data_IF_283013072657
#
_entry.id   IF_283013072657
#
_cell.length_a   1.000
_cell.length_b   1.000
_cell.length_c   1.000
_cell.angle_alpha   90.00
_cell.angle_beta   90.00
_cell.angle_gamma   90.00
#
_symmetry.space_group_name_H-M   'P 1'
#
loop_
_entity.id
_entity.type
_entity.pdbx_description
1 polymer ?
#
# COMPACT_ATOMS: atom_id res chain seq x y z
N UNK A 1 -19.19 4.99 8.81
CA UNK A 1 -18.54 3.38 8.63
C UNK A 1 -19.50 2.77 9.11
N UNK A 2 -19.66 1.55 8.78
CA UNK A 2 -20.96 0.38 9.10
C UNK A 2 -20.86 -0.24 10.67
N UNK A 3 -22.14 0.19 10.75
CA UNK A 3 -22.32 -0.43 12.64
C UNK A 3 -23.90 -1.50 12.67
N UNK A 4 -23.68 -2.01 13.95
CA UNK A 4 -24.67 -3.14 13.70
C UNK A 4 -24.58 -4.40 13.93
N UNK A 5 -25.44 -4.91 14.64
CA UNK A 5 -25.55 -6.38 15.04
C UNK A 5 -25.15 -7.66 14.01
N UNK A 6 -23.99 -8.50 14.05
CA UNK A 6 -23.75 -9.28 12.92
C UNK A 6 -22.61 -8.46 11.72
N UNK A 7 -23.04 -7.57 12.04
CA UNK A 7 -21.34 -6.34 10.87
C UNK A 7 -20.16 -6.72 11.59
N UNK A 8 -19.55 -6.83 10.22
CA UNK A 8 -17.57 -7.12 10.87
C UNK A 8 -17.26 -6.40 9.57
N UNK A 9 -17.40 -4.80 9.55
CA UNK A 9 -16.17 -4.11 8.45
C UNK A 9 -14.91 -3.41 8.83
N UNK A 10 -14.19 -3.66 7.97
CA UNK A 10 -13.05 -3.61 8.05
C UNK A 10 -12.14 -2.56 6.82
N UNK A 11 -11.32 -1.70 7.34
CA UNK A 11 -10.33 -1.16 6.69
C UNK A 11 -8.83 -1.27 7.12
N UNK A 12 -7.95 -1.93 6.10
CA UNK A 12 -7.42 -2.74 6.51
C UNK A 12 -5.97 -2.77 5.79
N UNK A 13 -4.78 -3.06 5.46
CA UNK A 13 -4.02 -3.18 4.79
C UNK A 13 -3.44 -4.61 4.52
N UNK A 14 -3.38 -5.44 3.37
CA UNK A 14 -2.33 -6.43 3.23
C UNK A 14 -1.19 -6.66 2.34
N UNK A 15 0.04 -7.21 2.69
CA UNK A 15 1.05 -7.41 1.33
C UNK A 15 0.59 -8.25 0.57
N UNK A 16 1.60 -8.70 0.08
CA UNK A 16 1.28 -9.63 -1.16
C UNK A 16 1.27 -11.29 -0.88
N UNK A 17 0.41 -11.72 -1.57
CA UNK A 17 0.18 -13.48 -1.11
C UNK A 17 1.33 -14.33 -1.58
N UNK A 18 1.55 -15.42 -0.67
CA UNK A 18 0.23 -16.19 0.47
C UNK A 18 0.46 -15.35 1.49
N UNK A 19 -0.45 -15.00 2.13
CA UNK A 19 -1.00 -14.30 3.92
C UNK A 19 -0.50 -14.99 4.60
N UNK A 20 -0.22 -14.97 5.72
CA UNK A 20 0.28 -13.78 6.51
C UNK A 20 2.27 -13.43 5.84
N UNK A 21 2.63 -13.94 5.27
CA UNK A 21 4.24 -13.91 4.72
C UNK A 21 4.89 -11.84 4.70
N UNK A 22 3.40 -11.72 4.32
CA UNK A 22 4.05 -10.21 4.23
C UNK A 22 3.07 -8.91 4.77
N UNK A 23 2.37 -9.44 5.47
CA UNK A 23 1.52 -8.83 6.64
C UNK A 23 0.31 -8.47 6.83
N UNK A 24 -0.75 -8.22 7.41
CA UNK A 24 -1.42 -7.24 7.24
C UNK A 24 -1.51 -6.28 8.26
N UNK A 25 -2.26 -5.40 8.42
CA UNK A 25 -2.19 -3.58 9.05
C UNK A 25 -3.25 -3.89 9.39
N UNK A 26 -4.89 -4.36 10.22
CA UNK A 26 -5.90 -3.54 10.78
C UNK A 26 -5.99 -1.99 11.18
N UNK A 27 -6.59 -1.27 10.25
CA UNK A 27 -6.45 0.47 10.59
C UNK A 27 -7.82 0.45 11.28
N UNK A 28 -8.83 0.01 11.30
CA UNK A 28 -10.17 0.15 11.38
C UNK A 28 -10.84 -1.01 11.41
N UNK A 29 -11.17 -1.51 12.35
CA UNK A 29 -11.80 -2.94 12.71
C UNK A 29 -12.45 -3.72 13.72
N UNK A 30 -13.63 -3.58 13.85
CA UNK A 30 -14.45 -4.30 14.99
C UNK A 30 -16.05 -5.33 14.65
N UNK A 31 -16.49 -5.21 15.66
CA UNK A 31 -17.50 -6.51 15.37
C UNK A 31 -19.10 -6.19 15.59
N UNK A 32 -20.16 -6.26 15.33
CA UNK A 32 -21.28 -6.10 15.70
C UNK A 32 -21.56 -4.60 15.81
N UNK A 33 -21.37 -4.69 17.83
CA UNK A 33 -21.78 -3.06 17.87
C UNK A 33 -21.01 -2.30 19.15
N UNK A 34 -19.59 -2.80 18.75
CA UNK A 34 -18.89 -2.76 19.34
C UNK A 34 -18.64 -0.89 19.44
N UNK A 35 -17.85 0.26 20.05
CA UNK A 35 -18.06 1.43 20.13
C UNK A 35 -16.29 1.52 19.84
N UNK A 36 -15.41 0.81 20.33
CA UNK A 36 -13.96 1.06 20.30
C UNK A 36 -13.58 0.49 18.77
N UNK A 37 -12.46 1.10 18.44
CA UNK A 37 -11.91 0.75 17.32
C UNK A 37 -10.45 -0.72 18.06
N UNK A 38 -10.36 -1.45 16.92
CA UNK A 38 -9.39 -2.51 16.95
C UNK A 38 -8.41 -2.20 16.15
N UNK A 39 -7.07 -1.63 16.76
CA UNK A 39 -5.90 -2.03 15.63
C UNK A 39 -4.91 -2.90 15.92
N UNK A 40 -4.60 -4.04 14.97
CA UNK A 40 -3.90 -5.30 14.99
C UNK A 40 -2.90 -5.31 13.74
N UNK A 41 -2.18 -6.24 14.03
CA UNK A 41 -0.88 -6.45 13.19
C UNK A 41 -1.32 -7.80 12.95
N UNK A 42 -0.96 -8.97 12.19
CA UNK A 42 -1.01 -10.16 11.76
C UNK A 42 0.26 -10.15 10.93
N UNK A 43 1.16 -11.65 11.14
CA UNK A 43 2.30 -11.28 10.86
C UNK A 43 2.51 -12.88 10.93
N UNK A 44 3.79 -13.73 10.29
CA UNK A 44 4.52 -14.87 9.95
C UNK A 44 5.52 -14.31 11.35
N UNK A 45 5.74 -15.85 11.71
CA UNK A 45 6.26 -15.90 12.75
C UNK A 45 7.34 -14.86 13.44
N UNK A 46 7.75 -14.04 14.23
CA UNK A 46 8.91 -13.62 15.14
C UNK A 46 8.71 -11.97 15.00
N UNK A 47 7.64 -12.05 15.05
CA UNK A 47 6.97 -10.34 15.35
C UNK A 47 6.24 -10.38 16.70
N UNK A 48 6.25 -9.91 17.41
CA UNK A 48 6.07 -9.69 19.36
C UNK A 48 6.24 -8.28 19.86
N UNK A 49 4.76 -7.72 20.68
CA UNK A 49 4.73 -6.67 21.42
C UNK A 49 5.34 -6.48 23.14
N UNK A 50 6.09 -7.44 23.17
CA UNK A 50 6.20 -7.79 24.76
C UNK A 50 7.65 -6.48 24.75
N UNK A 51 7.40 -5.96 26.26
CA UNK A 51 8.19 -4.81 26.81
C UNK A 51 8.23 -3.55 25.70
N UNK A 52 7.31 -3.34 25.62
CA UNK A 52 7.48 -1.93 24.55
C UNK A 52 6.81 -0.71 25.81
N UNK A 53 7.54 0.23 25.51
CA UNK A 53 7.08 0.86 26.30
C UNK A 53 5.28 1.89 25.97
N UNK A 54 4.47 1.40 26.94
CA UNK A 54 2.97 2.15 26.96
C UNK A 54 2.86 3.54 26.83
N UNK A 55 3.79 4.79 27.29
CA UNK A 55 3.63 5.93 27.35
C UNK A 55 3.56 6.36 25.82
N UNK A 56 3.67 5.69 24.83
CA UNK A 56 3.86 6.05 23.37
C UNK A 56 2.91 5.94 22.87
N UNK A 57 1.61 5.55 23.28
CA UNK A 57 0.19 5.42 23.09
C UNK A 57 -0.99 5.36 23.62
N UNK A 58 -1.90 5.99 23.39
CA UNK A 58 -2.95 6.09 24.31
C UNK A 58 -4.32 4.86 24.75
N UNK A 59 -3.96 3.90 23.64
CA UNK A 59 -4.99 2.87 23.81
C UNK A 59 -4.62 1.59 24.95
N UNK A 60 -4.83 0.74 24.64
CA UNK A 60 -4.41 -0.13 25.31
C UNK A 60 -4.66 -1.56 25.03
N UNK A 61 -4.13 -2.77 25.24
CA UNK A 61 -3.75 -4.20 24.80
C UNK A 61 -5.36 -4.70 25.01
N UNK A 62 -5.13 -5.02 23.69
CA UNK A 62 -6.58 -6.12 23.41
C UNK A 62 -6.03 -7.58 24.43
N UNK A 63 -7.62 -8.41 24.27
CA UNK A 63 -7.16 -9.57 25.06
C UNK A 63 -7.69 -10.75 24.02
N UNK A 64 -6.87 -11.76 24.06
CA UNK A 64 -7.13 -12.98 23.05
C UNK A 64 -8.35 -13.90 23.80
N UNK A 65 -8.52 -14.99 23.07
CA UNK A 65 -9.73 -15.73 23.34
C UNK A 65 -9.52 -16.54 25.22
N UNK A 66 -7.98 -16.93 25.44
CA UNK A 66 -7.72 -16.90 26.40
C UNK A 66 -7.17 -16.29 27.28
N UNK A 67 -7.37 -14.95 27.33
CA UNK A 67 -7.69 -14.09 28.41
C UNK A 67 -6.06 -13.49 28.45
N UNK A 68 -5.48 -13.76 27.78
CA UNK A 68 -3.71 -13.31 27.36
C UNK A 68 -4.11 -11.63 26.91
N UNK A 69 -2.81 -11.04 26.68
CA UNK A 69 -2.55 -9.98 25.88
C UNK A 69 -2.63 -10.57 25.12
N UNK A 70 -3.23 -9.93 23.86
CA UNK A 70 -2.55 -9.83 22.45
C UNK A 70 -1.55 -8.74 21.58
N UNK A 71 -0.09 -9.49 22.12
CA UNK A 71 1.00 -9.14 22.17
C UNK A 71 2.13 -9.47 21.18
N UNK A 72 1.64 -11.22 20.49
CA UNK A 72 2.00 -11.64 19.70
C UNK A 72 1.55 -11.38 18.06
N UNK A 73 2.40 -11.04 16.69
CA UNK A 73 1.40 -10.48 16.11
C UNK A 73 1.62 -11.65 15.12
N UNK A 74 1.99 -12.86 15.62
CA UNK A 74 2.22 -14.06 14.67
C UNK A 74 0.49 -14.64 14.69
N UNK A 75 0.75 -14.79 13.21
CA UNK A 75 -0.93 -16.12 12.97
C UNK A 75 -1.60 -16.75 13.94
N UNK A 76 -0.66 -17.70 14.44
CA UNK A 76 -0.56 -18.92 15.02
C UNK A 76 -0.07 -18.44 16.25
N UNK A 77 0.05 -17.89 16.90
CA UNK A 77 0.25 -17.78 18.45
C UNK A 77 -1.01 -18.06 18.92
N UNK A 78 -2.47 -17.45 18.61
CA UNK A 78 -3.24 -18.68 19.22
C UNK A 78 -3.86 -18.75 18.15
N UNK A 79 -4.88 -19.94 18.60
CA UNK A 79 -5.86 -20.76 17.76
C UNK A 79 -6.91 -19.83 16.89
N UNK A 80 -6.89 -18.49 17.40
CA UNK A 80 -8.12 -17.93 16.53
C UNK A 80 -7.41 -16.56 15.93
N UNK A 81 -6.29 -16.97 15.53
CA UNK A 81 -5.64 -15.34 14.67
C UNK A 81 -5.79 -14.09 15.45
N UNK A 82 -5.37 -14.28 16.75
CA UNK A 82 -5.73 -12.79 17.54
C UNK A 82 -4.54 -11.80 17.21
N UNK A 83 -3.20 -11.89 16.50
CA UNK A 83 -2.91 -10.64 16.16
C UNK A 83 -2.05 -10.11 17.45
N UNK A 84 -0.99 -9.23 17.27
CA UNK A 84 -1.21 -8.01 18.12
C UNK A 84 -2.03 -7.09 18.08
N UNK A 85 -2.68 -6.19 18.79
CA UNK A 85 -3.72 -5.56 19.13
C UNK A 85 -3.78 -4.73 19.93
N UNK A 86 -4.19 -3.26 19.52
CA UNK A 86 -4.43 -2.58 20.48
C UNK A 86 -5.86 -2.01 20.29
N UNK A 87 -6.77 -2.07 21.18
CA UNK A 87 -8.21 -1.23 21.76
C UNK A 87 -8.28 -0.04 21.37
N UNK A 88 -8.73 1.18 21.05
CA UNK A 88 -8.91 2.12 21.29
C UNK A 88 -9.57 2.70 22.67
N UNK A 89 -9.17 3.68 23.69
CA UNK A 89 -9.95 3.93 24.81
C UNK A 89 -11.28 4.91 24.49
N UNK A 90 -10.92 5.82 22.99
CA UNK A 90 -11.88 6.47 22.77
C UNK A 90 -12.79 5.61 22.23
N UNK A 91 -14.18 6.32 22.05
CA UNK A 91 -15.07 5.73 21.33
C UNK A 91 -15.08 6.19 19.67
N UNK A 92 -14.26 5.54 19.24
CA UNK A 92 -14.16 5.48 17.45
C UNK A 92 -14.43 4.64 16.70
N UNK A 93 -15.33 3.77 16.91
CA UNK A 93 -15.78 2.77 16.13
C UNK A 93 -17.29 3.19 15.71
N UNK A 94 -18.09 2.34 14.97
CA UNK A 94 -18.93 1.95 14.46
C UNK A 94 -20.22 2.95 14.78
N UNK A 95 -21.53 3.34 15.67
CA UNK A 95 -22.24 3.66 16.19
C UNK A 95 -21.42 5.24 17.01
N UNK A 96 -20.91 4.92 17.51
CA UNK A 96 -19.84 5.68 18.75
C UNK A 96 -19.01 6.82 17.35
N UNK A 97 -18.62 6.11 16.83
CA UNK A 97 -17.82 7.27 15.45
C UNK A 97 -18.98 8.05 14.67
N UNK A 98 -19.85 7.68 14.23
CA UNK A 98 -20.94 7.84 13.19
C UNK A 98 -22.02 9.04 14.18
N UNK A 99 -21.81 8.94 15.35
CA UNK A 99 -23.07 9.74 16.16
C UNK A 99 -22.38 11.01 16.09
N UNK A 100 -20.31 11.24 16.64
CA UNK A 100 -19.93 12.40 16.10
C UNK A 100 -19.88 13.24 14.84
N UNK A 101 -20.39 12.29 13.89
CA UNK A 101 -20.17 12.41 12.65
C UNK A 101 -18.72 12.05 11.64
N UNK A 102 -18.43 11.11 12.38
CA UNK A 102 -17.05 10.73 11.41
C UNK A 102 -15.69 11.42 12.43
N UNK A 103 -14.57 11.34 11.30
CA UNK A 103 -13.20 11.58 11.46
C UNK A 103 -12.11 11.08 10.57
N UNK A 104 -10.89 11.66 11.03
CA UNK A 104 -9.87 11.02 10.40
C UNK A 104 -9.01 9.75 10.70
N UNK A 105 -9.48 8.55 10.12
CA UNK A 105 -7.95 7.56 10.72
C UNK A 105 -6.73 7.94 9.75
N UNK A 106 -5.59 7.73 10.55
CA UNK A 106 -4.45 7.91 9.90
C UNK A 106 -3.56 6.78 10.12
N UNK A 107 -2.77 5.86 9.47
CA UNK A 107 -1.40 4.68 9.67
C UNK A 107 -0.85 5.43 9.01
N UNK A 108 0.36 5.35 9.79
CA UNK A 108 1.66 5.32 9.70
C UNK A 108 2.63 4.22 9.26
N UNK A 109 2.85 4.12 8.32
CA UNK A 109 4.19 2.86 7.79
C UNK A 109 5.42 3.13 7.84
N UNK A 110 6.42 2.73 8.76
CA UNK A 110 8.06 3.01 8.77
C UNK A 110 8.66 1.84 8.86
N UNK A 111 8.34 0.90 8.07
CA UNK A 111 9.16 -0.01 8.06
C UNK A 111 10.18 -0.44 9.26
N UNK A 112 10.91 0.81 9.40
CA UNK A 112 12.44 0.33 9.45
C UNK A 112 12.07 0.72 11.50
N UNK A 113 11.09 1.20 11.88
CA UNK A 113 11.18 2.01 12.47
C UNK A 113 9.30 1.48 13.85
N UNK A 114 8.26 1.70 13.12
CA UNK A 114 7.29 1.43 13.85
C UNK A 114 6.14 1.49 12.92
N UNK A 115 5.00 1.14 13.41
CA UNK A 115 3.33 1.76 12.65
C UNK A 115 2.85 2.05 13.81
N UNK A 116 1.82 3.18 13.28
CA UNK A 116 1.00 4.00 13.99
C UNK A 116 -0.16 4.61 13.53
N UNK A 117 -0.99 4.57 14.36
CA UNK A 117 -2.62 4.68 14.10
C UNK A 117 -3.33 5.99 15.04
N UNK A 118 -4.11 6.64 14.19
CA UNK A 118 -4.80 7.77 15.25
C UNK A 118 -5.57 7.79 14.56
N UNK A 119 -6.53 8.35 15.79
CA UNK A 119 -8.23 8.67 15.22
C UNK A 119 -8.17 10.57 15.49
N UNK A 120 -8.66 11.43 14.43
CA UNK A 120 -8.59 12.73 15.10
C UNK A 120 -10.53 12.00 14.40
N UNK A 121 -11.15 13.40 15.40
CA UNK A 121 -12.34 13.81 15.29
C UNK A 121 -12.10 15.09 14.15
N UNK A 122 -13.23 15.41 13.86
CA UNK A 122 -13.00 16.60 12.56
C UNK A 122 -12.55 18.23 13.18
N UNK A 123 -12.77 18.18 14.72
CA UNK A 123 -11.91 19.55 15.65
C UNK A 123 -10.42 19.02 15.73
N UNK A 124 -10.45 17.76 16.16
CA UNK A 124 -8.81 17.33 16.24
C UNK A 124 -7.67 17.07 15.03
N UNK A 125 -8.35 17.44 13.52
CA UNK A 125 -7.52 17.01 12.88
C UNK A 125 -6.46 18.28 12.63
N UNK A 126 -5.29 17.52 12.70
CA UNK A 126 -3.88 18.70 12.68
C UNK A 126 -4.15 19.38 11.15
N UNK A 127 -3.80 20.64 11.39
CA UNK A 127 -4.06 21.84 10.23
C UNK A 127 -2.81 21.58 8.91
N UNK A 128 -1.52 20.39 9.41
CA UNK A 128 -0.43 19.92 8.20
C UNK A 128 -1.68 18.88 7.62
N UNK A 129 -2.43 17.64 8.54
CA UNK A 129 -3.31 16.99 7.93
C UNK A 129 -3.88 17.63 6.68
N UNK A 130 -4.81 18.67 7.53
CA UNK A 130 -5.87 19.18 6.76
C UNK A 130 -4.96 19.70 5.50
N UNK A 131 -3.82 20.51 5.03
CA UNK A 131 -3.21 20.90 3.98
C UNK A 131 -2.10 20.23 3.03
N UNK A 132 -2.53 18.83 3.26
CA UNK A 132 -1.54 17.81 2.78
C UNK A 132 -0.29 17.71 3.12
N UNK A 133 0.14 18.02 4.23
CA UNK A 133 1.36 18.06 3.91
C UNK A 133 1.53 17.46 5.91
N UNK A 134 1.54 16.03 5.79
CA UNK A 134 1.33 15.51 7.26
C UNK A 134 2.59 15.28 8.09
N UNK A 135 2.71 15.69 9.28
CA UNK A 135 3.88 15.71 10.66
C UNK A 135 3.80 14.38 11.60
N UNK A 136 3.33 13.11 11.02
CA UNK A 136 3.17 12.50 12.47
C UNK A 136 4.19 12.70 13.85
N UNK A 137 5.44 13.03 13.44
CA UNK A 137 6.28 12.86 14.67
C UNK A 137 5.87 14.18 15.68
N UNK A 138 5.73 15.33 15.04
CA UNK A 138 4.69 16.67 15.79
C UNK A 138 3.54 15.99 16.47
N UNK A 139 2.78 15.35 15.98
CA UNK A 139 1.25 15.43 16.51
C UNK A 139 1.72 14.23 17.83
N UNK A 140 2.52 13.64 17.66
CA UNK A 140 3.11 12.64 18.47
C UNK A 140 3.39 13.42 20.22
N UNK A 141 4.46 14.12 19.52
CA UNK A 141 4.58 14.72 20.74
C UNK A 141 3.95 15.89 21.39
N UNK A 142 3.49 16.40 20.54
CA UNK A 142 2.45 18.18 21.08
C UNK A 142 1.31 17.81 20.98
N UNK A 143 0.71 16.66 20.54
CA UNK A 143 -0.74 17.42 20.47
C UNK A 143 -1.55 15.97 20.63
N UNK A 144 -1.46 14.86 19.94
CA UNK A 144 -2.46 13.45 20.61
C UNK A 144 -1.67 12.21 20.23
N UNK A 145 -0.87 11.15 21.60
CA UNK A 145 -0.62 10.20 21.21
C UNK A 145 -1.25 9.18 20.56
N UNK A 146 -0.67 8.67 19.71
CA UNK A 146 -1.43 7.47 18.62
C UNK A 146 -2.42 6.73 19.46
N UNK A 147 -3.33 6.40 18.62
CA UNK A 147 -4.16 5.19 19.78
C UNK A 147 -3.18 3.93 19.56
N UNK A 148 -2.46 3.45 18.61
CA UNK A 148 -1.84 2.36 18.60
C UNK A 148 -0.46 2.75 18.15
N UNK A 149 0.28 2.08 18.72
CA UNK A 149 2.21 2.18 18.68
C UNK A 149 2.28 1.27 18.78
N UNK A 150 3.16 0.38 17.34
CA UNK A 150 4.08 -1.10 17.26
C UNK A 150 5.64 -0.33 16.55
N UNK A 151 6.12 -0.22 17.96
CA UNK A 151 8.02 -0.30 17.59
C UNK A 151 8.23 -1.44 16.59
N UNK A 152 8.88 -1.13 15.38
CA UNK A 152 9.60 -2.23 14.52
C UNK A 152 11.03 -2.07 14.84
N UNK A 153 11.73 -3.41 14.58
CA UNK A 153 13.51 -3.30 15.18
C UNK A 153 13.76 -4.50 14.92
N UNK A 154 14.78 -4.80 14.20
CA UNK A 154 15.61 -6.20 14.02
C UNK A 154 15.71 -6.98 14.85
N UNK A 155 15.64 -7.11 16.16
CA UNK A 155 15.31 -8.38 16.96
C UNK A 155 14.10 -8.82 17.35
N UNK A 156 13.26 -8.05 17.33
CA UNK A 156 11.75 -8.33 18.08
C UNK A 156 10.54 -8.32 17.19
N UNK A 157 10.76 -7.66 16.21
CA UNK A 157 9.57 -7.17 15.06
C UNK A 157 9.80 -6.94 13.57
N UNK A 158 11.37 -7.23 13.21
CA UNK A 158 11.48 -6.64 11.53
C UNK A 158 11.12 -6.18 10.92
N UNK A 159 10.53 -4.95 10.72
CA UNK A 159 9.46 -4.55 9.99
C UNK A 159 9.92 -5.18 8.56
N UNK A 160 10.85 -4.62 7.59
CA UNK A 160 11.31 -5.15 6.41
C UNK A 160 11.00 -6.27 6.05
N UNK A 161 10.89 -7.20 6.80
CA UNK A 161 10.54 -8.92 6.67
C UNK A 161 9.28 -9.38 6.83
N UNK A 162 8.43 -8.38 7.37
CA UNK A 162 7.01 -8.80 8.05
C UNK A 162 5.69 -8.00 7.02
N UNK A 163 6.22 -6.77 6.96
CA UNK A 163 5.39 -5.62 6.26
C UNK A 163 5.97 -4.97 4.70
N UNK A 164 4.88 -5.89 3.86
CA UNK A 164 5.54 -5.20 2.39
C UNK A 164 5.02 -5.35 1.33
N UNK A 165 4.90 -4.52 0.40
CA UNK A 165 3.94 -4.33 -0.80
C UNK A 165 2.61 -4.32 -0.59
N UNK A 166 1.93 -3.67 0.36
CA UNK A 166 0.81 -3.72 1.24
C UNK A 166 -0.49 -2.77 0.09
N UNK A 167 -1.21 -3.45 -0.05
CA UNK A 167 -2.77 -3.01 -0.92
C UNK A 167 -3.78 -2.72 0.05
N UNK A 168 -4.28 -1.53 -0.23
CA UNK A 168 -5.75 -1.14 0.95
C UNK A 168 -6.98 -2.28 0.61
N UNK A 169 -7.45 -2.53 1.35
CA UNK A 169 -8.93 -3.47 1.04
C UNK A 169 -10.10 -2.63 2.15
N UNK A 170 -11.25 -2.60 1.97
CA UNK A 170 -12.29 -1.81 1.89
C UNK A 170 -13.18 -3.09 2.00
N UNK A 171 -13.80 -3.61 3.48
CA UNK A 171 -15.01 -4.58 3.03
C UNK A 171 -15.89 -4.06 4.28
N UNK A 172 -17.03 -5.17 4.81
CA UNK A 172 -17.88 -5.43 5.55
C UNK A 172 -18.17 -6.77 5.33
N UNK A 173 -17.71 -7.37 6.33
CA UNK A 173 -18.39 -9.17 5.91
C UNK A 173 -19.26 -9.04 7.21
N UNK A 174 -19.85 -10.47 7.30
CA UNK A 174 -21.00 -10.65 8.51
C UNK A 174 -20.59 -11.74 8.81
N UNK A 175 -20.95 -12.05 10.42
CA UNK A 175 -20.46 -12.65 11.64
C UNK A 175 -19.17 -13.26 11.55
N UNK A 176 -18.73 -14.29 10.36
CA UNK A 176 -17.36 -15.00 10.36
C UNK A 176 -17.05 -15.53 11.61
N UNK A 177 -15.57 -15.93 11.96
CA UNK A 177 -15.03 -16.43 12.98
C UNK A 177 -15.04 -15.16 14.37
N UNK A 178 -14.85 -14.15 13.91
CA UNK A 178 -15.20 -13.30 14.98
C UNK A 178 -16.30 -12.87 15.71
N UNK A 179 -17.51 -12.20 14.34
CA UNK A 179 -18.16 -11.17 14.82
C UNK A 179 -19.21 -12.31 15.34
N UNK A 180 -19.85 -13.20 14.73
CA UNK A 180 -20.36 -14.05 15.36
C UNK A 180 -20.04 -15.12 16.51
N UNK A 181 -18.87 -15.07 17.21
CA UNK A 181 -18.51 -15.67 17.99
C UNK A 181 -18.46 -14.90 19.31
N UNK A 182 -18.32 -13.20 19.08
CA UNK A 182 -18.97 -12.49 19.64
C UNK A 182 -20.40 -11.99 20.02
N UNK A 183 -21.26 -12.39 18.63
CA UNK A 183 -22.39 -12.03 18.86
C UNK A 183 -23.34 -11.98 20.39
N UNK A 184 -23.51 -13.03 21.12
CA UNK A 184 -23.95 -12.89 22.63
C UNK A 184 -23.33 -11.75 23.17
N UNK A 185 -22.43 -11.59 23.43
CA UNK A 185 -20.79 -10.86 24.05
C UNK A 185 -21.49 -9.44 24.25
N UNK A 186 -21.79 -9.17 22.86
CA UNK A 186 -22.67 -7.55 22.31
C UNK A 186 -23.21 -7.01 22.89
N UNK A 187 -23.31 -5.56 23.53
CA UNK A 187 -24.82 -5.47 24.14
C UNK A 187 -25.89 -5.19 23.11
N UNK A 188 -27.02 -5.49 23.41
CA UNK A 188 -27.90 -5.63 21.92
C UNK A 188 -28.63 -6.01 21.31
N UNK A 189 -27.23 -7.53 20.82
CA UNK A 189 -27.37 -8.00 20.41
C UNK A 189 -28.24 -9.52 20.60
N UNK A 190 -29.44 -9.92 20.01
CA UNK A 190 -29.98 -10.98 20.83
C UNK A 190 -29.90 -12.31 20.19
N UNK A 191 -29.37 -13.08 21.05
CA UNK A 191 -29.02 -14.39 20.82
C UNK A 191 -27.62 -15.16 21.30
N UNK A 192 -27.05 -16.61 20.49
CA UNK A 192 -25.93 -17.14 20.91
C UNK A 192 -25.30 -17.91 20.40
N UNK A 193 -23.98 -16.97 19.82
CA UNK A 193 -22.66 -17.80 18.74
C UNK A 193 -23.61 -17.38 17.19
N UNK A 194 -22.91 -18.46 16.67
CA UNK A 194 -22.77 -18.48 15.02
C UNK A 194 -24.27 -18.22 14.43
N UNK A 195 -24.90 -19.68 15.13
CA UNK A 195 -26.73 -19.63 14.27
C UNK A 195 -27.55 -18.45 14.74
N UNK A 196 -27.25 -17.94 15.84
CA UNK A 196 -27.93 -16.88 16.03
C UNK A 196 -27.60 -15.91 15.39
N UNK A 197 -26.36 -15.56 14.90
CA UNK A 197 -25.68 -14.48 14.16
C UNK A 197 -26.09 -14.49 12.71
N UNK A 198 -26.08 -15.91 11.88
CA UNK A 198 -26.30 -15.97 10.85
C UNK A 198 -27.95 -15.51 10.71
N UNK A 199 -29.12 -16.22 11.50
CA UNK A 199 -29.93 -16.33 11.80
C UNK A 199 -30.81 -14.28 11.72
N UNK A 200 -29.88 -13.71 12.66
CA UNK A 200 -29.85 -12.37 12.56
C UNK A 200 -29.92 -11.44 11.04
N UNK A 201 -28.73 -11.84 10.47
CA UNK A 201 -28.40 -11.09 9.21
C UNK A 201 -29.25 -11.41 8.02
N UNK A 202 -29.36 -12.95 8.16
CA UNK A 202 -30.79 -13.25 6.71
C UNK A 202 -32.19 -12.65 7.55
N UNK A 203 -32.35 -12.76 8.31
CA UNK A 203 -34.00 -12.31 8.71
C UNK A 203 -34.18 -11.03 9.05
N UNK A 204 -32.80 -10.25 9.10
CA UNK A 204 -33.43 -8.43 9.46
C UNK A 204 -32.68 -7.43 8.31
N UNK A 205 -33.06 -7.45 6.99
CA UNK A 205 -31.92 -6.63 6.22
C UNK A 205 -32.62 -5.40 6.90
N UNK A 206 -33.84 -4.76 7.43
CA UNK A 206 -33.89 -3.37 7.57
C UNK A 206 -32.53 -2.86 8.75
N UNK A 207 -32.16 -3.84 9.47
CA UNK A 207 -31.17 -3.97 10.14
C UNK A 207 -29.96 -3.39 9.79
N UNK A 208 -29.48 -3.26 8.48
CA UNK A 208 -28.67 -3.18 7.78
C UNK A 208 -28.45 -1.70 6.94
N UNK A 209 -28.73 -0.93 7.50
CA UNK A 209 -29.59 0.42 6.59
C UNK A 209 -27.98 0.99 7.25
N UNK A 210 -27.36 1.25 8.13
CA UNK A 210 -26.72 1.76 8.61
C UNK A 210 -25.06 1.16 8.29
N UNK A 211 -25.20 -0.04 7.64
CA UNK A 211 -24.03 -1.17 7.51
C UNK A 211 -23.44 -0.34 5.80
N UNK A 212 -22.54 1.06 6.01
CA UNK A 212 -22.48 1.20 4.78
C UNK A 212 -20.67 2.07 5.09
N UNK A 213 -20.01 2.13 4.25
CA UNK A 213 -18.71 2.56 4.21
C UNK A 213 -19.04 4.58 3.46
N UNK A 214 -18.58 5.46 4.28
CA UNK A 214 -18.64 6.50 3.60
C UNK A 214 -17.74 7.44 3.57
N UNK A 215 -16.91 7.40 2.46
CA UNK A 215 -15.95 8.03 2.28
C UNK A 215 -15.93 9.35 1.74
N UNK A 216 -15.49 10.42 2.20
CA UNK A 216 -14.96 11.66 1.64
C UNK A 216 -13.59 11.76 1.09
N UNK A 217 -12.30 11.29 1.27
CA UNK A 217 -10.92 11.00 0.84
C UNK A 217 -10.42 9.77 1.47
N UNK A 218 -9.76 9.27 0.38
CA UNK A 218 -8.78 8.47 1.28
C UNK A 218 -6.94 8.95 0.16
N UNK A 219 -6.36 9.48 1.33
CA UNK A 219 -4.93 9.96 0.73
C UNK A 219 -3.84 9.51 1.12
N UNK A 220 -3.06 8.92 0.12
CA UNK A 220 -1.69 8.32 0.67
C UNK A 220 -0.57 9.17 0.15
N UNK A 221 0.45 9.25 1.11
CA UNK A 221 1.26 9.84 1.53
C UNK A 221 3.04 9.20 1.66
N UNK A 222 3.66 9.52 0.43
CA UNK A 222 4.98 8.62 0.22
C UNK A 222 5.92 9.69 1.00
N UNK A 223 6.79 9.49 2.15
CA UNK A 223 8.05 10.34 1.88
C UNK A 223 9.24 10.62 0.59
N UNK A 224 9.44 11.96 0.39
CA UNK A 224 10.26 12.54 -1.05
C UNK A 224 9.59 12.18 -1.91
N UNK A 225 8.12 12.37 -2.08
CA UNK A 225 7.45 12.36 -3.72
C UNK A 225 7.87 14.08 -3.73
N UNK A 226 8.92 14.12 -5.03
CA UNK A 226 9.15 15.38 -5.73
C UNK A 226 8.06 15.82 -5.84
N UNK A 227 7.81 17.58 -4.79
CA UNK A 227 7.10 18.53 -5.35
C UNK A 227 8.14 18.98 -6.51
N UNK A 228 8.08 18.47 -7.69
CA UNK A 228 8.13 19.43 -9.01
C UNK A 228 8.05 21.11 -8.69
N UNK A 229 8.67 21.79 -7.89
CA UNK A 229 8.27 22.90 -8.07
C UNK A 229 8.38 24.05 -9.39
N UNK A 230 7.62 24.46 -9.94
CA UNK A 230 7.46 25.27 -10.76
C UNK A 230 8.46 26.67 -10.70
N UNK A 231 9.61 25.72 -11.40
CA UNK A 231 10.51 27.15 -11.39
C UNK A 231 9.90 28.38 -12.25
N UNK A 232 8.93 29.14 -12.00
CA UNK A 232 8.68 30.25 -12.95
C UNK A 232 10.05 30.98 -13.23
N UNK A 233 10.85 30.86 -14.37
CA UNK A 233 12.08 31.62 -14.53
C UNK A 233 11.30 33.17 -15.46
N UNK A 234 10.92 34.17 -14.68
CA UNK A 234 10.44 35.59 -14.53
C UNK A 234 11.40 35.69 -15.99
N UNK A 235 11.11 35.39 -17.44
CA UNK A 235 11.79 36.13 -18.55
C UNK A 235 11.53 37.74 -18.54
N UNK A 236 12.25 38.70 -17.81
CA UNK A 236 12.64 39.53 -17.96
C UNK A 236 12.67 39.94 -19.63
N UNK A 237 11.50 40.36 -20.19
CA UNK A 237 11.60 41.15 -21.64
C UNK A 237 10.94 42.54 -21.10
N UNK A 238 12.30 43.37 -21.66
CA UNK A 238 11.94 44.76 -21.84
C UNK A 238 11.07 44.89 -22.72
N UNK A 239 9.84 45.62 -22.70
CA UNK A 239 9.07 46.10 -23.67
C UNK A 239 8.84 47.54 -23.73
N UNK A 240 8.99 48.37 -24.59
CA UNK A 240 9.17 49.86 -24.67
C UNK A 240 8.02 50.24 -24.74
N UNK A 241 7.84 51.38 -23.97
CA UNK A 241 6.30 51.92 -24.22
C UNK A 241 5.63 52.83 -25.48
N UNK A 242 4.63 51.99 -25.65
CA UNK A 242 3.80 53.02 -26.96
C UNK A 242 2.25 52.89 -26.30
N UNK A 243 1.68 53.96 -26.16
CA UNK A 243 0.60 54.79 -25.75
C UNK A 243 -0.57 54.37 -27.10
N UNK A 244 -1.57 54.06 -27.06
CA UNK A 244 -2.85 54.13 -27.98
C UNK A 244 -3.99 53.35 -27.66
N UNK A 245 -4.91 53.75 -26.89
CA UNK A 245 -5.99 53.59 -26.71
C UNK A 245 -6.97 52.40 -26.39
N UNK A 246 -8.06 52.49 -25.49
CA UNK A 246 -8.75 50.68 -25.34
C UNK A 246 -9.48 49.96 -26.11
N UNK A 247 -9.36 48.95 -26.10
CA UNK A 247 -10.49 48.13 -27.41
C UNK A 247 -11.64 47.66 -26.08
N UNK A 248 -13.03 48.22 -26.71
CA UNK A 248 -14.51 47.65 -26.38
C UNK A 248 -14.27 46.21 -26.25
N UNK A 249 -15.06 45.95 -24.83
CA UNK A 249 -15.55 44.04 -24.92
C UNK A 249 -16.88 43.83 -25.75
N UNK A 250 -16.42 42.82 -26.27
CA UNK A 250 -17.21 42.06 -26.79
C UNK A 250 -18.10 41.01 -26.11
N UNK A 251 -19.34 41.05 -26.39
CA UNK A 251 -20.29 40.38 -24.98
C UNK A 251 -20.39 38.93 -24.64
N UNK A 252 -20.61 38.52 -23.65
CA UNK A 252 -20.73 37.08 -22.90
C UNK A 252 -21.22 36.04 -23.59
N UNK A 253 -20.48 35.31 -24.52
CA UNK A 253 -21.00 34.14 -25.20
C UNK A 253 -21.37 33.12 -23.78
N UNK A 254 -22.49 32.63 -24.25
CA UNK A 254 -22.90 31.13 -23.57
C UNK A 254 -22.60 29.90 -23.87
N UNK A 255 -21.85 29.48 -22.58
CA UNK A 255 -21.00 27.81 -23.33
C UNK A 255 -22.42 27.17 -23.20
N UNK A 256 -22.72 26.55 -24.29
CA UNK A 256 -23.12 25.09 -23.91
C UNK A 256 -22.60 23.93 -23.58
N UNK A 257 -23.13 23.37 -22.57
CA UNK A 257 -22.08 22.17 -21.87
C UNK A 257 -22.24 20.93 -23.40
N UNK A 258 -21.38 20.73 -23.70
CA UNK A 258 -21.19 19.75 -24.23
C UNK A 258 -20.67 18.36 -23.35
N UNK A 259 -21.99 17.43 -23.06
CA UNK A 259 -21.27 16.22 -22.31
C UNK A 259 -19.97 15.76 -22.68
N UNK A 260 -19.03 14.90 -22.30
CA UNK A 260 -17.77 14.48 -23.06
C UNK A 260 -18.37 13.23 -23.45
N UNK A 261 -17.43 12.60 -24.31
CA UNK A 261 -17.83 11.77 -24.60
C UNK A 261 -17.89 10.06 -23.92
N UNK A 262 -18.24 9.07 -24.36
CA UNK A 262 -18.24 7.85 -22.90
C UNK A 262 -17.25 7.20 -23.50
N UNK A 263 -15.75 6.98 -22.74
CA UNK A 263 -14.76 5.92 -22.89
C UNK A 263 -15.01 4.91 -22.87
N UNK A 264 -14.66 3.74 -23.63
CA UNK A 264 -14.72 2.55 -23.37
C UNK A 264 -14.13 2.47 -21.91
N UNK A 265 -14.74 0.96 -20.81
CA UNK A 265 -13.74 0.38 -20.06
C UNK A 265 -12.68 0.33 -20.30
N UNK A 266 -11.94 -0.55 -21.37
CA UNK A 266 -10.57 -0.18 -21.11
C UNK A 266 -9.83 1.24 -21.67
N UNK A 267 -11.14 2.20 -22.20
CA UNK A 267 -9.93 3.45 -22.25
C UNK A 267 -9.95 4.16 -21.27
N UNK A 268 -10.72 3.74 -20.44
CA UNK A 268 -10.81 4.58 -18.84
C UNK A 268 -9.91 3.85 -17.83
N UNK A 269 -9.87 2.30 -18.50
CA UNK A 269 -8.70 1.70 -17.23
C UNK A 269 -7.38 2.51 -17.82
N UNK A 270 -6.72 2.86 -18.66
CA UNK A 270 -5.58 3.16 -19.94
C UNK A 270 -5.33 4.48 -19.53
N UNK A 271 -5.94 5.09 -19.30
CA UNK A 271 -6.51 6.70 -19.02
C UNK A 271 -5.80 7.11 -17.63
N UNK A 272 -7.07 6.08 -16.73
CA UNK A 272 -6.95 6.43 -15.10
C UNK A 272 -5.32 5.69 -14.71
N UNK A 273 -4.46 4.60 -15.55
CA UNK A 273 -3.11 3.80 -15.51
C UNK A 273 -2.71 5.54 -15.97
N UNK A 274 -2.19 6.11 -16.92
CA UNK A 274 -1.35 6.91 -17.13
C UNK A 274 -1.43 7.75 -16.35
N UNK A 275 -2.49 8.93 -15.67
CA UNK A 275 -2.96 9.50 -15.00
C UNK A 275 -2.05 9.21 -13.21
N UNK A 276 -2.22 8.12 -13.11
CA UNK A 276 -1.69 7.04 -11.64
C UNK A 276 -0.25 7.20 -12.40
N UNK A 277 0.23 6.89 -12.95
CA UNK A 277 1.88 6.54 -13.53
C UNK A 277 2.22 8.49 -13.33
N UNK A 278 1.51 9.17 -14.14
CA UNK A 278 1.81 10.55 -14.35
C UNK A 278 2.27 11.16 -12.46
N UNK A 279 1.33 11.14 -12.14
CA UNK A 279 0.99 11.64 -10.35
C UNK A 279 1.73 10.70 -9.61
N UNK A 280 2.55 10.01 -9.97
CA UNK A 280 3.56 8.75 -8.87
C UNK A 280 5.17 9.33 -9.78
N UNK A 281 5.36 10.18 -10.58
CA UNK A 281 6.30 10.98 -11.18
C UNK A 281 6.69 10.02 -12.31
N UNK A 282 6.27 8.91 -12.75
CA UNK A 282 6.43 8.21 -13.64
C UNK A 282 6.72 9.17 -14.97
N UNK A 283 7.90 9.18 -15.93
CA UNK A 283 8.05 10.08 -17.38
C UNK A 283 8.87 8.35 -17.99
N UNK A 284 8.75 8.71 -18.97
CA UNK A 284 9.52 8.30 -20.14
C UNK A 284 11.30 8.23 -20.13
N UNK A 285 11.38 8.99 -19.49
CA UNK A 285 12.75 9.60 -19.36
C UNK A 285 13.32 9.51 -17.83
N UNK A 286 12.09 9.03 -16.66
CA UNK A 286 12.65 8.31 -15.39
C UNK A 286 12.57 7.15 -15.18
N UNK A 287 12.92 6.06 -16.35
CA UNK A 287 12.91 4.85 -16.33
C UNK A 287 14.04 3.92 -15.73
N UNK A 288 13.98 3.68 -15.18
CA UNK A 288 15.28 2.44 -14.24
C UNK A 288 15.74 1.69 -15.40
N UNK A 289 17.17 2.32 -16.00
CA UNK A 289 18.20 1.69 -17.08
C UNK A 289 17.87 0.18 -17.47
N UNK A 290 17.45 -0.57 -16.43
CA UNK A 290 17.61 -2.27 -17.07
C UNK A 290 15.90 -2.15 -16.58
N UNK A 291 14.94 -1.69 -16.71
CA UNK A 291 13.50 -1.80 -17.17
C UNK A 291 13.25 -1.77 -18.47
N UNK A 292 13.73 -3.27 -19.02
CA UNK A 292 13.03 -3.69 -20.22
C UNK A 292 10.93 -3.23 -20.89
N UNK A 293 10.83 -2.60 -21.95
CA UNK A 293 9.58 -3.06 -22.22
C UNK A 293 9.61 -3.80 -23.50
N UNK A 294 8.64 -4.98 -23.29
CA UNK A 294 8.36 -5.20 -24.84
C UNK A 294 9.26 -6.60 -24.39
N UNK A 295 9.55 -7.20 -24.02
CA UNK A 295 10.75 -8.18 -23.52
C UNK A 295 10.26 -9.68 -23.20
N UNK A 296 10.60 -10.69 -23.09
CA UNK A 296 9.82 -11.77 -22.50
C UNK A 296 11.60 -12.55 -22.02
N UNK A 297 11.50 -13.19 -20.58
CA UNK A 297 12.30 -14.34 -20.50
C UNK A 297 12.20 -15.65 -20.54
N UNK A 298 12.06 -15.97 -21.42
CA UNK A 298 10.88 -17.71 -21.56
C UNK A 298 11.35 -18.21 -20.49
N UNK A 299 11.01 -19.49 -19.67
CA UNK A 299 11.39 -20.17 -18.63
C UNK A 299 11.97 -19.89 -17.78
N UNK A 300 13.17 -20.66 -17.08
CA UNK A 300 13.74 -19.89 -15.82
C UNK A 300 12.97 -19.89 -15.00
N UNK A 301 11.56 -19.62 -14.86
CA UNK A 301 10.98 -19.40 -13.57
C UNK A 301 11.32 -20.58 -11.91
N UNK A 302 11.25 -19.89 -11.07
CA UNK A 302 11.17 -20.14 -10.01
C UNK A 302 10.16 -19.90 -8.95
N UNK A 303 8.97 -18.94 -9.19
CA UNK A 303 7.77 -18.82 -9.04
C UNK A 303 6.90 -18.11 -9.77
N UNK A 304 5.64 -18.61 -9.82
CA UNK A 304 4.46 -18.22 -10.91
C UNK A 304 3.56 -17.26 -10.05
N UNK A 305 3.25 -16.03 -10.03
CA UNK A 305 1.64 -15.68 -9.50
C UNK A 305 1.04 -14.77 -10.55
N UNK A 306 0.26 -15.56 -10.54
CA UNK A 306 -0.85 -14.55 -11.59
C UNK A 306 -2.11 -14.37 -11.30
N UNK A 307 -2.80 -13.38 -11.98
CA UNK A 307 -3.64 -12.92 -11.86
C UNK A 307 -4.16 -12.06 -10.61
N UNK A 308 -3.10 -11.36 -10.02
CA UNK A 308 -2.76 -10.84 -8.65
C UNK A 308 -1.76 -9.83 -8.46
N UNK A 309 -0.68 -10.02 -9.06
CA UNK A 309 0.15 -8.74 -9.60
C UNK A 309 -0.80 -7.83 -10.18
N UNK A 310 -0.50 -6.44 -9.77
CA UNK A 310 -0.81 -5.19 -10.31
C UNK A 310 0.39 -4.61 -10.70
N UNK A 311 1.18 -4.92 -10.65
CA UNK A 311 2.60 -3.46 -10.75
C UNK A 311 3.47 -4.72 -11.41
N UNK A 312 4.54 -3.86 -12.15
CA UNK A 312 6.23 -4.36 -12.23
C UNK A 312 6.86 -4.08 -10.47
N UNK A 313 6.75 -3.49 -10.05
CA UNK A 313 7.73 -2.38 -8.56
C UNK A 313 6.51 -4.10 -7.87
N UNK A 314 5.52 -4.53 -7.73
CA UNK A 314 5.19 -5.75 -6.62
C UNK A 314 6.05 -6.91 -7.41
N UNK A 315 5.58 -6.65 -8.37
CA UNK A 315 6.71 -8.37 -8.68
C UNK A 315 8.32 -8.34 -8.47
N UNK A 316 8.83 -6.66 -9.22
CA UNK A 316 10.01 -6.44 -8.46
C UNK A 316 10.82 -6.88 -7.05
N UNK A 317 10.08 -6.21 -5.87
CA UNK A 317 9.64 -6.79 -4.41
C UNK A 317 9.56 -8.13 -4.13
N UNK A 318 8.66 -8.95 -5.20
CA UNK A 318 8.16 -10.69 -4.65
C UNK A 318 10.45 -10.92 -5.39
N UNK A 319 10.30 -10.32 -6.39
CA UNK A 319 12.01 -11.11 -6.79
C UNK A 319 13.20 -10.63 -5.99
N UNK A 320 12.90 -9.43 -5.03
CA UNK A 320 14.27 -8.81 -4.60
C UNK A 320 14.23 -10.01 -2.76
N UNK A 321 12.56 -10.22 -2.81
CA UNK A 321 12.48 -11.17 -1.43
C UNK A 321 12.58 -12.80 -2.13
N UNK A 322 13.22 -13.11 -2.86
CA UNK A 322 13.12 -14.67 -3.30
C UNK A 322 14.29 -14.94 -3.10
N UNK A 323 14.59 -16.07 -2.47
CA UNK A 323 16.19 -16.49 -2.56
C UNK A 323 16.46 -16.60 -4.22
N UNK A 324 17.36 -16.35 -4.61
CA UNK A 324 17.89 -16.95 -6.21
C UNK A 324 17.27 -15.95 -7.37
N UNK A 325 16.23 -15.06 -6.65
CA UNK A 325 15.72 -14.83 -8.18
C UNK A 325 16.44 -13.22 -8.54
N UNK A 326 16.42 -13.36 -9.92
CA UNK A 326 17.80 -12.19 -10.40
C UNK A 326 16.90 -11.24 -11.30
N UNK A 327 15.91 -12.26 -12.09
CA UNK A 327 15.10 -11.46 -13.06
C UNK A 327 13.20 -11.78 -13.00
N UNK A 328 12.40 -10.83 -12.94
CA UNK A 328 11.32 -10.93 -13.28
C UNK A 328 11.02 -10.52 -14.04
N UNK A 329 9.43 -10.95 -14.18
CA UNK A 329 8.52 -10.90 -15.55
C UNK A 329 6.74 -10.75 -15.11
N UNK A 330 6.52 -9.30 -15.48
CA UNK A 330 5.63 -8.75 -15.45
C UNK A 330 4.93 -8.60 -16.76
N UNK A 331 3.13 -9.24 -16.49
CA UNK A 331 2.54 -9.34 -17.83
C UNK A 331 1.10 -8.47 -17.30
N UNK A 332 0.82 -7.02 -17.13
CA UNK A 332 0.09 -6.50 -17.22
C UNK A 332 -1.37 -6.51 -17.47
N UNK A 333 -1.42 -6.89 -18.41
CA UNK A 333 -3.28 -7.76 -19.10
C UNK A 333 -3.68 -8.09 -18.19
N UNK A 334 -2.90 -9.46 -17.67
CA UNK A 334 -3.33 -10.28 -16.83
C UNK A 334 -2.94 -10.45 -15.39
N UNK A 335 -2.40 -9.08 -14.70
CA UNK A 335 -1.82 -9.06 -13.60
C UNK A 335 -0.64 -10.38 -13.30
N UNK A 336 -0.07 -10.85 -14.12
CA UNK A 336 0.37 -11.55 -13.74
C UNK A 336 2.59 -11.38 -13.37
N UNK A 337 2.78 -12.25 -12.65
CA UNK A 337 4.13 -12.03 -12.19
C UNK A 337 4.90 -13.23 -12.46
N UNK A 338 6.03 -13.43 -12.85
CA UNK A 338 7.21 -14.71 -13.28
C UNK A 338 8.09 -14.33 -12.50
N UNK A 339 8.84 -14.82 -11.57
CA UNK A 339 9.86 -14.71 -11.01
C UNK A 339 10.96 -15.71 -11.32
N UNK A 340 12.42 -15.55 -11.99
CA UNK A 340 13.05 -15.91 -12.42
C UNK A 340 14.50 -15.58 -11.92
N UNK A 341 15.71 -17.26 -12.03
CA UNK A 341 16.61 -17.44 -11.76
C UNK A 341 17.64 -16.73 -12.80
N UNK A 342 19.05 -16.97 -12.13
CA UNK A 342 20.21 -16.39 -12.90
C UNK A 342 20.02 -16.36 -14.33
N UNK A 343 19.63 -17.66 -14.69
CA UNK A 343 19.41 -18.12 -16.37
C UNK A 343 18.58 -17.34 -17.32
N UNK A 344 17.71 -16.69 -16.62
CA UNK A 344 16.64 -16.10 -17.50
C UNK A 344 17.09 -15.51 -19.02
N UNK A 345 18.18 -14.67 -18.58
CA UNK A 345 18.79 -13.86 -20.00
C UNK A 345 19.17 -15.24 -21.08
N UNK A 346 19.06 -16.39 -20.61
CA UNK A 346 19.17 -17.22 -22.20
C UNK A 346 17.93 -17.83 -22.69
N UNK A 347 16.82 -17.17 -21.85
CA UNK A 347 15.80 -17.18 -22.49
C UNK A 347 15.03 -15.83 -23.14
N UNK A 348 15.59 -14.70 -23.45
CA UNK A 348 15.32 -13.11 -23.86
C UNK A 348 14.98 -13.36 -25.05
N UNK A 349 13.34 -12.90 -25.24
CA UNK A 349 12.75 -12.91 -26.51
C UNK A 349 12.22 -11.43 -26.69
N UNK A 350 12.71 -10.97 -27.78
CA UNK A 350 11.93 -9.52 -28.03
C UNK A 350 10.58 -9.43 -28.96
N UNK A 351 9.64 -8.60 -28.53
CA UNK A 351 8.23 -9.02 -29.13
C UNK A 351 7.96 -9.08 -30.72
N UNK A 352 9.31 -8.60 -31.56
CA UNK A 352 9.46 -8.82 -33.07
C UNK A 352 9.39 -10.00 -32.74
N UNK A 353 10.10 -11.05 -32.56
CA UNK A 353 10.66 -12.61 -32.69
C UNK A 353 9.01 -13.60 -32.45
N UNK A 354 8.08 -12.98 -31.35
CA UNK A 354 7.24 -13.61 -30.98
C UNK A 354 6.24 -13.91 -32.41
N UNK A 355 5.56 -12.79 -32.95
CA UNK A 355 5.14 -12.10 -33.99
C UNK A 355 5.29 -13.02 -35.44
N UNK A 356 6.49 -13.33 -35.75
CA UNK A 356 6.97 -13.91 -36.69
C UNK A 356 7.36 -15.44 -36.50
N UNK A 357 7.83 -16.23 -35.74
CA UNK A 357 8.13 -17.46 -35.69
C UNK A 357 6.98 -18.58 -35.43
N UNK A 358 6.82 -19.29 -36.13
CA UNK A 358 6.08 -20.64 -36.11
C UNK A 358 4.47 -21.02 -35.25
N UNK A 359 3.90 -21.19 -36.52
CA UNK A 359 2.22 -21.68 -36.11
C UNK A 359 2.13 -22.82 -35.30
N UNK A 360 1.58 -22.61 -33.85
CA UNK A 360 0.75 -23.66 -33.41
C UNK A 360 -0.75 -23.40 -32.93
N UNK A 361 -1.72 -23.11 -33.27
CA UNK A 361 -3.47 -23.34 -32.99
C UNK A 361 -3.61 -22.41 -31.82
N UNK A 362 -4.80 -21.48 -32.20
CA UNK A 362 -5.76 -21.45 -31.94
C UNK A 362 -6.09 -20.75 -30.85
N UNK A 363 -6.37 -19.04 -30.93
CA UNK A 363 -7.07 -17.92 -30.26
C UNK A 363 -6.26 -16.84 -30.82
N UNK A 364 -7.57 -16.04 -31.25
CA UNK A 364 -7.59 -14.17 -32.03
C UNK A 364 -6.15 -13.61 -31.76
N UNK A 365 -5.97 -12.92 -32.80
CA UNK A 365 -4.93 -11.99 -32.20
C UNK A 365 -5.17 -10.37 -30.93
N UNK A 366 -4.69 -10.78 -30.06
CA UNK A 366 -4.48 -9.57 -29.03
C UNK A 366 -4.15 -8.82 -28.72
N UNK A 367 -4.08 -7.12 -29.58
CA UNK A 367 -3.52 -6.19 -29.56
C UNK A 367 -2.97 -5.77 -27.78
N UNK A 368 -2.53 -5.04 -28.05
CA UNK A 368 -1.99 -4.56 -26.40
C UNK A 368 -1.47 -4.89 -25.31
N UNK A 369 -0.04 -5.87 -25.75
CA UNK A 369 0.71 -6.75 -24.73
C UNK A 369 1.49 -5.76 -24.23
N UNK A 370 1.24 -4.87 -22.74
CA UNK A 370 2.15 -4.21 -22.32
C UNK A 370 3.13 -4.73 -20.90
N UNK A 371 4.09 -5.25 -21.49
CA UNK A 371 5.04 -6.22 -20.63
C UNK A 371 6.48 -5.42 -19.84
N UNK A 372 6.36 -5.51 -18.53
CA UNK A 372 7.36 -4.00 -18.21
C UNK A 372 8.23 -5.18 -17.04
N UNK A 373 9.59 -5.27 -17.32
CA UNK A 373 10.40 -6.40 -17.08
C UNK A 373 11.84 -5.59 -16.21
N UNK A 374 12.23 -5.95 -15.53
CA UNK A 374 14.13 -5.34 -14.74
C UNK A 374 14.71 -6.97 -14.14
N UNK A 375 16.17 -6.11 -13.96
CA UNK A 375 17.05 -6.68 -13.00
C UNK A 375 16.99 -6.43 -11.61
N UNK A 376 16.77 -7.03 -10.95
CA UNK A 376 16.48 -6.74 -9.57
C UNK A 376 17.11 -6.18 -8.92
N UNK A 377 18.30 -5.36 -9.38
CA UNK A 377 19.31 -4.28 -8.78
C UNK A 377 19.87 -2.91 -10.01
N UNK A 378 19.31 -1.75 -10.25
CA UNK A 378 19.32 -1.32 -11.06
C UNK A 378 20.02 0.14 -10.10
N UNK A 379 21.09 0.76 -10.85
CA UNK A 379 21.23 1.61 -10.40
C UNK A 379 20.78 3.35 -10.75
N UNK A 380 20.15 4.08 -9.88
CA UNK A 380 19.72 5.07 -10.87
C UNK A 380 21.08 6.50 -11.21
N UNK A 381 20.90 6.69 -12.57
CA UNK A 381 21.76 7.67 -12.94
C UNK A 381 21.78 9.06 -12.01
N UNK A 382 23.41 9.26 -11.13
CA UNK A 382 23.06 10.30 -10.27
C UNK A 382 23.42 9.98 -8.97
N UNK A 383 23.51 8.67 -8.65
CA UNK A 383 23.63 8.11 -7.45
C UNK A 383 25.13 8.03 -7.68
N UNK A 384 26.33 8.39 -6.64
CA UNK A 384 27.31 8.15 -6.18
C UNK A 384 28.14 7.16 -5.40
N UNK A 385 27.26 5.54 -5.93
CA UNK A 385 27.72 4.54 -5.24
C UNK A 385 29.49 4.19 -5.83
N UNK A 386 30.67 3.96 -5.16
CA UNK A 386 32.01 4.11 -5.29
C UNK A 386 31.80 2.36 -6.24
N UNK A 387 31.29 1.86 -6.74
CA UNK A 387 32.00 0.37 -7.47
C UNK A 387 33.09 0.46 -7.77
N UNK A 388 34.60 -0.38 -7.07
CA UNK A 388 35.47 -0.62 -7.64
C UNK A 388 35.39 -1.93 -8.40
N UNK A 389 35.56 -1.65 -9.73
CA UNK A 389 35.70 -3.39 -10.26
C UNK A 389 36.97 -3.86 -10.25
N UNK A 390 37.47 -4.97 -9.58
CA UNK A 390 38.81 -5.75 -9.55
C UNK A 390 38.13 -7.31 -10.45
N UNK A 391 39.12 -7.01 -11.69
CA UNK A 391 38.99 -8.16 -12.09
C UNK A 391 39.97 -8.62 -12.29
N UNK A 392 40.13 -10.09 -12.55
CA UNK A 392 41.38 -11.04 -12.88
C UNK A 392 41.67 -12.20 -11.30
N UNK A 393 41.61 -13.44 -11.26
CA UNK A 393 41.55 -14.30 -12.22
C UNK A 393 41.54 -15.50 -11.74
N UNK A 394 41.67 -16.87 -12.17
CA UNK A 394 40.91 -18.41 -11.85
C UNK A 394 42.92 -18.69 -11.23
N UNK A 395 42.19 -19.27 -10.29
CA UNK A 395 42.94 -20.76 -10.02
C UNK A 395 42.36 -20.92 -9.17
N UNK A 396 42.13 -22.53 -9.08
CA UNK A 396 41.10 -24.00 -8.04
C UNK A 396 41.03 -23.84 -6.99
N UNK A 397 39.97 -23.43 -6.00
CA UNK A 397 39.44 -24.52 -5.08
C UNK A 397 39.59 -23.69 -3.24
N UNK A 398 38.33 -23.53 -3.48
CA UNK A 398 37.38 -22.88 -2.33
C UNK A 398 37.82 -21.53 -2.00
N UNK A 399 37.57 -21.31 -0.82
CA UNK A 399 36.65 -20.73 0.06
C UNK A 399 36.04 -19.08 -0.09
N UNK A 400 35.06 -18.79 1.05
CA UNK A 400 34.73 -17.76 1.60
C UNK A 400 34.07 -16.55 1.19
N UNK A 401 32.71 -16.42 2.63
CA UNK A 401 31.98 -15.78 2.87
C UNK A 401 32.31 -14.52 2.91
N UNK A 402 32.19 -13.25 2.00
CA UNK A 402 32.67 -11.87 2.45
C UNK A 402 30.98 -11.59 2.77
N UNK A 403 30.67 -10.93 4.01
CA UNK A 403 29.44 -9.76 4.35
C UNK A 403 30.13 -8.64 4.09
N UNK A 404 29.43 -7.56 3.36
CA UNK A 404 29.57 -6.40 3.80
C UNK A 404 28.37 -5.44 3.95
N UNK A 405 28.50 -4.76 5.08
CA UNK A 405 27.45 -3.65 5.41
C UNK A 405 28.23 -2.42 5.04
N UNK A 406 27.32 -1.77 3.83
CA UNK A 406 27.32 -0.24 3.78
C UNK A 406 26.73 0.94 4.22
N UNK A 407 26.81 1.84 4.48
CA UNK A 407 26.30 2.93 5.86
C UNK A 407 25.67 4.36 5.13
N UNK A 408 25.00 4.56 5.40
CA UNK A 408 24.42 6.19 4.78
C UNK A 408 25.73 7.55 4.91
N UNK A 409 25.26 8.48 3.73
CA UNK A 409 25.86 9.33 4.10
C UNK A 409 25.33 10.50 2.45
N UNK A 410 24.75 11.51 2.91
CA UNK A 410 24.15 12.84 2.19
C UNK A 410 25.50 13.65 1.35
N UNK A 411 25.14 14.04 -0.23
CA UNK A 411 25.25 15.29 -0.68
C UNK A 411 24.63 15.59 -1.08
N UNK A 412 24.75 16.94 -1.26
CA UNK A 412 23.69 18.09 -2.34
C UNK A 412 25.13 18.38 -3.04
N UNK A 413 24.78 18.74 -4.16
CA UNK A 413 25.95 19.44 -5.24
C UNK A 413 25.44 20.04 -6.27
N UNK A 414 25.68 21.62 -6.27
CA UNK A 414 25.29 22.36 -7.35
C UNK A 414 26.29 22.02 -8.35
N UNK A 415 26.31 22.47 -9.61
CA UNK A 415 27.33 22.30 -10.89
C UNK A 415 27.00 22.58 -11.95
N UNK A 416 26.47 23.72 -12.55
CA UNK A 416 26.87 23.99 -13.70
C UNK A 416 27.19 23.03 -15.13
N UNK A 417 26.59 23.19 -15.97
CA UNK A 417 27.76 23.29 -17.57
C UNK A 417 26.49 24.28 -18.07
#
# INVERSE_FOLDING_TARGET
MPEGCGTWPALWTTGADPWPASGEIDIVEGVNRQRRNRVSLHTSYGCNMWGIDETNFAGTWAYSGDGLEARDCYVYATEHNTGCSIESIEDAFGEAFNEKGGGVYVLELKQAKHIRAWYFTHQEVPEDLRIGAPDPDKWAEAQKLPMAYFPLNENNCPGPSHFWGHRLVINTTFCGGWGGSLFSRTAGCAGDGQAACRAFVRDNPTSFKNAFWDFNFIHVYVPGAVSCGTTTTSTTTSSTFTNTEPPIYPPSSTSTSTVPPSLTENEWWQALYHFLALMAGYTESNRPPCLESDADYFGYDLQKYENFIYTAEQCRLLCVHTPGCFYFSFVQTTASCYLKNIQALRGRVAQQQVSKGNKFNKGEPSANFKTIWSQTFCEVPGSTHNFEFMQEGSIQGHPVLVRLRLSRGHICNKGHL
#
